data_IF_088546458662
#
_entry.id   IF_088546458662
#
_cell.length_a   1.000
_cell.length_b   1.000
_cell.length_c   1.000
_cell.angle_alpha   90.00
_cell.angle_beta   90.00
_cell.angle_gamma   90.00
#
_symmetry.space_group_name_H-M   'P 1'
#
loop_
_entity.id
_entity.type
_entity.pdbx_description
1 polymer ?
#
# COMPACT_ATOMS: atom_id res chain seq x y z
N UNK A 1 23.35 7.71 5.02
CA UNK A 1 22.97 8.97 6.14
C UNK A 1 22.08 9.61 4.24
N UNK A 2 20.55 9.78 4.56
CA UNK A 2 19.63 10.59 3.79
C UNK A 2 19.35 11.95 4.61
N UNK A 3 19.47 13.13 3.79
CA UNK A 3 18.97 14.26 3.81
C UNK A 3 18.05 14.37 3.48
N UNK A 4 16.91 14.55 4.32
CA UNK A 4 15.79 15.06 3.61
C UNK A 4 15.65 16.33 3.81
N UNK A 5 14.95 17.32 2.97
CA UNK A 5 14.90 18.31 2.96
C UNK A 5 13.37 18.88 2.88
N UNK A 6 12.83 19.50 3.74
CA UNK A 6 11.56 19.99 4.41
C UNK A 6 11.67 21.35 3.62
N UNK A 7 10.61 21.75 2.04
CA UNK A 7 10.96 22.51 1.77
C UNK A 7 9.41 23.34 1.47
N UNK A 8 8.27 22.53 2.74
CA UNK A 8 7.04 22.69 2.60
C UNK A 8 6.95 23.97 3.08
N UNK A 9 7.54 25.11 4.04
CA UNK A 9 7.91 26.65 3.78
C UNK A 9 8.99 27.39 3.24
N UNK A 10 8.81 27.35 2.05
CA UNK A 10 9.80 28.56 1.35
C UNK A 10 10.83 29.42 1.99
N UNK A 11 9.96 30.39 2.89
CA UNK A 11 10.58 30.95 3.58
C UNK A 11 11.35 30.54 5.17
N UNK A 12 11.51 29.37 5.53
CA UNK A 12 11.85 28.76 6.73
C UNK A 12 11.84 27.17 6.34
N UNK A 13 12.87 26.62 5.48
CA UNK A 13 13.23 25.43 5.35
C UNK A 13 13.54 24.59 6.41
N UNK A 14 13.32 23.92 6.91
CA UNK A 14 13.23 22.78 8.29
C UNK A 14 14.23 21.67 7.43
N UNK A 15 15.02 21.54 8.32
CA UNK A 15 16.04 20.84 7.92
C UNK A 15 15.94 19.47 8.42
N UNK A 16 15.45 18.48 7.96
CA UNK A 16 15.17 17.11 8.66
C UNK A 16 15.80 15.63 7.95
N UNK A 17 17.28 15.83 9.19
CA UNK A 17 18.27 14.22 8.57
C UNK A 17 17.54 12.84 8.55
N UNK A 18 17.66 11.86 7.59
CA UNK A 18 17.23 10.63 8.20
C UNK A 18 18.12 10.14 8.53
N UNK A 19 19.08 9.49 9.47
CA UNK A 19 20.20 8.79 9.04
C UNK A 19 19.85 7.31 9.51
N UNK A 20 20.03 6.08 8.69
CA UNK A 20 20.00 4.84 8.44
C UNK A 20 20.54 4.03 8.89
N UNK A 21 22.25 4.29 8.79
CA UNK A 21 23.14 3.76 9.28
C UNK A 21 24.51 4.57 9.55
N UNK A 22 23.58 4.71 11.44
CA UNK A 22 24.22 5.60 12.43
C UNK A 22 25.53 4.79 12.65
N UNK A 23 25.96 3.14 12.71
CA UNK A 23 26.81 3.07 12.76
C UNK A 23 28.38 3.23 11.66
N UNK A 24 27.70 3.73 10.54
CA UNK A 24 29.01 4.06 8.96
C UNK A 24 28.79 5.64 9.79
N UNK A 25 28.80 6.62 10.39
CA UNK A 25 28.82 8.05 11.08
C UNK A 25 30.15 7.92 11.37
N UNK A 26 30.81 8.39 10.98
CA UNK A 26 32.08 9.04 11.59
C UNK A 26 32.31 9.14 13.02
N UNK A 27 33.02 9.68 14.02
CA UNK A 27 33.03 9.90 15.50
C UNK A 27 32.63 11.39 15.53
N UNK A 28 33.70 12.13 14.85
CA UNK A 28 33.50 13.47 14.54
C UNK A 28 32.55 13.97 14.22
N UNK A 29 31.64 13.25 13.04
CA UNK A 29 31.34 14.00 12.16
C UNK A 29 29.42 13.96 13.18
N UNK A 30 29.42 12.51 13.85
CA UNK A 30 28.20 12.25 14.99
C UNK A 30 27.97 13.64 15.48
N UNK A 31 29.48 13.93 16.62
CA UNK A 31 29.15 15.02 17.60
C UNK A 31 29.04 16.34 17.00
N UNK A 32 29.44 16.44 15.95
CA UNK A 32 29.27 17.73 14.84
C UNK A 32 28.17 18.04 14.86
N UNK A 33 26.94 16.95 13.90
CA UNK A 33 25.72 16.64 13.91
C UNK A 33 24.63 16.95 15.23
N UNK A 34 25.45 16.13 16.39
CA UNK A 34 24.64 16.38 17.84
C UNK A 34 24.50 17.52 18.95
N UNK A 35 25.45 18.41 18.13
CA UNK A 35 25.81 19.53 18.46
C UNK A 35 25.02 20.97 17.88
N UNK A 36 24.54 20.77 16.42
CA UNK A 36 23.55 21.94 15.91
C UNK A 36 22.53 21.52 16.29
N UNK A 37 22.04 21.01 17.57
CA UNK A 37 20.51 21.25 18.27
C UNK A 37 19.58 21.39 17.14
N UNK A 38 19.25 20.64 15.91
CA UNK A 38 18.19 21.10 14.87
C UNK A 38 16.94 20.50 15.71
N UNK A 39 15.48 21.35 15.49
CA UNK A 39 14.30 20.92 15.88
C UNK A 39 13.59 19.55 15.44
N UNK A 40 13.76 18.82 15.69
CA UNK A 40 13.27 17.40 15.52
C UNK A 40 14.38 16.43 14.43
N UNK A 41 15.64 16.89 14.65
CA UNK A 41 16.64 15.97 14.62
C UNK A 41 17.03 15.53 15.71
N UNK A 42 17.29 13.95 15.61
CA UNK A 42 18.15 13.27 16.53
C UNK A 42 18.62 11.82 15.76
N UNK A 43 19.49 11.72 15.74
CA UNK A 43 20.72 10.37 15.52
C UNK A 43 20.16 9.05 16.41
N UNK A 44 19.29 8.20 15.62
CA UNK A 44 18.98 7.26 16.13
C UNK A 44 20.27 6.03 16.37
N UNK A 45 20.14 5.24 17.25
CA UNK A 45 20.84 4.20 17.17
C UNK A 45 19.87 2.87 16.78
N UNK A 46 20.78 1.90 16.56
CA UNK A 46 20.17 0.78 15.29
C UNK A 46 19.09 -0.36 16.38
N UNK A 47 19.11 -0.08 17.60
CA UNK A 47 17.66 -0.79 18.30
C UNK A 47 16.95 0.75 18.08
N UNK A 48 16.93 1.86 18.08
CA UNK A 48 15.61 2.90 17.39
C UNK A 48 15.38 2.54 16.30
N UNK A 49 16.16 1.99 15.18
CA UNK A 49 15.74 1.93 14.24
C UNK A 49 14.76 0.59 13.44
N UNK A 50 14.55 -0.27 14.61
CA UNK A 50 14.31 -1.47 14.59
C UNK A 50 12.21 -0.86 15.51
N UNK A 51 12.47 -0.46 16.11
CA UNK A 51 11.44 0.43 17.12
C UNK A 51 10.36 0.85 15.78
N UNK A 52 9.22 0.89 15.91
CA UNK A 52 8.26 1.14 14.71
C UNK A 52 7.85 2.89 15.07
N UNK A 53 8.41 3.17 15.88
CA UNK A 53 8.19 4.79 16.26
C UNK A 53 9.03 5.78 15.55
N UNK A 54 9.81 4.80 15.72
CA UNK A 54 10.79 6.05 14.93
C UNK A 54 10.51 5.92 13.16
N UNK A 55 10.45 4.81 12.43
CA UNK A 55 9.79 4.70 11.45
C UNK A 55 8.38 5.27 11.21
N UNK A 56 7.54 5.10 12.24
CA UNK A 56 6.56 6.37 11.83
C UNK A 56 6.63 7.62 11.64
N UNK A 57 7.28 7.97 12.88
CA UNK A 57 7.80 9.63 12.82
C UNK A 57 9.11 9.73 11.41
N UNK A 58 9.48 8.89 10.65
CA UNK A 58 10.11 9.13 9.47
C UNK A 58 9.54 9.37 8.28
N UNK A 59 8.65 8.80 8.21
CA UNK A 59 7.68 8.98 7.13
C UNK A 59 6.83 9.95 7.53
N UNK A 60 6.47 10.44 9.13
CA UNK A 60 5.73 11.60 9.33
C UNK A 60 6.51 12.52 8.62
N UNK A 61 6.81 12.92 9.22
CA UNK A 61 8.46 14.17 8.84
C UNK A 61 8.16 14.36 7.23
N UNK A 62 8.30 12.97 6.46
CA UNK A 62 8.68 13.17 5.33
C UNK A 62 7.37 13.58 4.38
N UNK A 63 6.03 13.03 5.06
CA UNK A 63 5.04 12.88 4.24
C UNK A 63 4.30 13.76 4.92
N UNK A 64 4.77 14.92 5.68
CA UNK A 64 3.93 16.15 6.57
C UNK A 64 2.43 15.44 7.35
N UNK A 65 2.37 14.11 7.62
CA UNK A 65 1.32 13.41 7.81
C UNK A 65 1.57 13.31 9.26
N UNK A 66 0.13 13.59 10.19
CA UNK A 66 0.23 14.05 12.19
C UNK A 66 0.38 12.76 12.48
N UNK A 67 1.08 12.69 13.37
CA UNK A 67 1.27 11.15 14.31
C UNK A 67 0.24 11.27 15.18
N UNK A 68 -0.76 10.15 15.62
CA UNK A 68 -1.68 9.43 16.38
C UNK A 68 -1.02 9.35 17.85
N UNK A 69 -1.79 9.32 18.23
CA UNK A 69 -1.31 8.90 20.19
C UNK A 69 -2.23 7.63 20.32
N UNK A 70 -1.55 6.03 20.57
CA UNK A 70 -2.29 4.94 20.73
C UNK A 70 -2.63 5.35 22.43
N UNK A 71 -3.00 4.03 23.06
CA UNK A 71 -3.59 3.86 24.18
C UNK A 71 -2.42 3.63 24.74
N UNK A 72 -0.98 3.00 24.67
CA UNK A 72 0.03 2.87 24.84
C UNK A 72 0.84 4.15 25.56
N UNK A 73 0.54 5.36 24.80
CA UNK A 73 0.74 6.49 25.19
C UNK A 73 1.98 6.92 23.65
N UNK A 74 2.08 5.38 22.74
CA UNK A 74 2.95 5.74 22.13
C UNK A 74 2.62 6.46 20.44
N UNK A 75 3.65 7.30 19.96
CA UNK A 75 3.24 8.14 18.64
C UNK A 75 3.54 6.68 17.31
N UNK A 76 2.19 6.85 16.85
CA UNK A 76 1.79 6.22 15.39
C UNK A 76 0.97 6.38 14.28
N UNK A 77 1.62 5.83 12.92
CA UNK A 77 0.63 6.33 11.67
C UNK A 77 -0.43 5.14 11.82
N UNK A 78 -2.00 6.18 12.15
CA UNK A 78 -3.04 5.04 12.62
C UNK A 78 -2.94 4.55 10.80
N UNK A 79 -2.92 4.77 9.86
CA UNK A 79 -3.19 4.42 8.30
C UNK A 79 -2.51 3.06 8.30
N UNK A 80 -1.73 2.65 8.78
CA UNK A 80 -0.61 1.52 8.34
C UNK A 80 -1.42 1.05 9.15
N UNK A 81 -1.22 0.75 10.78
CA UNK A 81 -2.31 -0.16 11.28
C UNK A 81 -3.41 -0.37 11.13
N UNK A 82 -4.45 0.12 10.33
CA UNK A 82 -5.96 0.25 9.65
C UNK A 82 -5.79 -0.62 8.82
N UNK A 83 -4.70 -0.26 7.90
CA UNK A 83 -4.40 -1.19 6.88
C UNK A 83 -3.61 -2.58 7.12
N UNK A 84 -2.95 -3.00 8.19
CA UNK A 84 -2.58 -3.98 8.38
C UNK A 84 -1.50 -4.22 7.50
N UNK A 85 -0.66 -3.20 7.20
CA UNK A 85 0.64 -2.76 6.82
C UNK A 85 2.20 -3.48 7.56
N UNK A 86 2.87 -4.26 7.20
CA UNK A 86 4.30 -4.58 8.23
C UNK A 86 5.21 -3.15 7.86
N UNK A 87 5.26 -2.46 8.68
CA UNK A 87 6.29 -1.37 8.52
C UNK A 87 7.87 -2.42 8.79
N UNK A 88 9.11 -2.31 8.08
CA UNK A 88 10.26 -2.96 7.80
C UNK A 88 11.10 -1.18 8.16
N UNK A 89 12.37 -1.29 8.30
CA UNK A 89 13.22 -0.02 7.72
C UNK A 89 13.14 -0.04 5.96
N UNK A 90 13.41 -1.28 5.73
CA UNK A 90 13.81 -1.12 4.18
C UNK A 90 12.51 -0.47 3.56
N UNK A 91 11.18 -1.35 4.23
CA UNK A 91 10.24 -0.74 3.47
C UNK A 91 9.77 1.15 3.10
N UNK A 92 10.19 1.48 4.52
CA UNK A 92 10.09 2.63 5.09
C UNK A 92 11.29 3.59 4.24
N UNK A 93 12.48 2.91 4.06
CA UNK A 93 13.20 3.57 3.03
C UNK A 93 12.57 3.11 1.34
N UNK A 94 11.80 2.85 1.34
CA UNK A 94 11.77 2.39 0.02
C UNK A 94 10.49 3.90 -0.12
N UNK A 95 9.79 3.71 0.56
CA UNK A 95 8.29 4.37 0.69
C UNK A 95 8.91 6.17 0.65
N UNK A 96 10.23 6.45 1.46
CA UNK A 96 10.78 7.54 1.42
C UNK A 96 11.41 8.24 -0.04
N UNK A 97 12.25 7.04 -0.46
CA UNK A 97 13.02 6.92 -1.72
C UNK A 97 11.69 7.47 -3.20
N UNK A 98 10.68 6.56 -3.01
CA UNK A 98 9.18 6.68 -4.23
C UNK A 98 8.80 8.45 -4.19
N UNK A 99 8.42 8.93 -2.38
CA UNK A 99 8.22 9.91 -2.03
C UNK A 99 9.20 11.43 -2.65
N UNK A 100 10.16 11.20 -2.49
CA UNK A 100 11.21 12.14 -3.20
C UNK A 100 11.33 12.22 -4.53
N UNK A 101 11.32 10.74 -5.62
CA UNK A 101 10.99 11.08 -6.83
C UNK A 101 10.20 11.57 -7.29
N UNK A 102 8.66 11.38 -6.68
CA UNK A 102 7.56 12.06 -7.04
C UNK A 102 7.35 13.72 -6.62
N UNK A 103 7.80 13.60 -5.06
CA UNK A 103 8.21 15.38 -4.86
C UNK A 103 8.86 16.32 -5.94
N UNK A 104 10.23 15.54 -6.55
CA UNK A 104 11.46 16.23 -7.67
C UNK A 104 10.55 16.06 -9.09
N UNK A 105 9.33 15.40 -9.19
CA UNK A 105 8.05 14.97 -10.81
C UNK A 105 9.30 14.13 -11.55
N UNK A 106 10.41 13.41 -10.48
CA UNK A 106 10.90 12.43 -11.40
C UNK A 106 10.19 10.96 -11.30
N UNK A 107 10.16 10.11 -12.68
CA UNK A 107 9.43 8.98 -13.41
C UNK A 107 9.82 8.25 -12.12
N UNK A 108 8.69 7.25 -11.98
CA UNK A 108 8.93 5.80 -10.75
C UNK A 108 9.29 5.05 -11.42
N UNK A 109 10.31 4.33 -12.10
CA UNK A 109 10.36 3.15 -12.41
C UNK A 109 11.13 1.83 -11.24
N UNK A 110 10.26 0.86 -11.09
CA UNK A 110 10.46 0.07 -9.99
C UNK A 110 10.79 -1.42 -10.72
N UNK A 111 12.42 -1.63 -10.42
CA UNK A 111 12.73 -2.64 -10.72
C UNK A 111 13.06 -3.82 -9.44
N UNK A 112 12.35 -4.91 -9.51
CA UNK A 112 12.53 -5.92 -8.46
C UNK A 112 11.97 -7.23 -8.83
N UNK A 113 12.27 -8.42 -7.92
CA UNK A 113 11.41 -9.88 -8.18
C UNK A 113 10.07 -9.41 -7.91
N UNK A 114 9.47 -10.83 -8.23
CA UNK A 114 7.97 -10.46 -8.32
C UNK A 114 7.78 -10.88 -6.30
N UNK A 115 6.74 -10.55 -5.88
CA UNK A 115 6.37 -11.22 -4.46
C UNK A 115 7.54 -10.29 -4.23
N UNK A 116 8.09 -8.88 -4.12
CA UNK A 116 9.02 -8.54 -2.84
C UNK A 116 8.19 -6.90 -2.48
N UNK A 117 6.56 -7.14 -2.38
CA UNK A 117 5.65 -6.20 -1.98
C UNK A 117 5.80 -4.99 -2.98
N UNK A 118 5.90 -4.87 -3.83
CA UNK A 118 6.14 -3.31 -5.12
C UNK A 118 4.39 -2.54 -4.89
N UNK A 119 3.61 -4.01 -5.31
CA UNK A 119 2.27 -3.31 -5.49
C UNK A 119 1.97 -3.12 -3.88
N UNK A 120 1.92 -3.52 -2.57
CA UNK A 120 1.41 -3.31 -1.71
C UNK A 120 2.26 -1.88 -0.97
N UNK A 121 3.78 -1.71 -1.09
CA UNK A 121 4.44 -0.35 -1.21
C UNK A 121 3.62 0.46 -1.81
N UNK A 122 3.36 0.75 -2.61
CA UNK A 122 2.80 1.42 -3.65
C UNK A 122 1.65 2.11 -3.22
N UNK A 123 0.35 0.99 -2.72
CA UNK A 123 -0.86 1.13 -2.52
C UNK A 123 -0.42 1.71 -0.97
N UNK A 124 0.40 1.51 -0.05
CA UNK A 124 0.44 2.41 1.05
C UNK A 124 1.13 3.13 0.77
N UNK A 125 1.76 3.65 -0.13
CA UNK A 125 2.61 4.72 0.07
C UNK A 125 0.86 6.20 -0.65
N UNK A 126 -0.41 5.46 -1.51
CA UNK A 126 -0.89 6.21 -1.61
C UNK A 126 -2.21 6.22 -0.91
N UNK A 127 -2.28 5.41 -0.09
CA UNK A 127 -2.80 5.62 1.52
C UNK A 127 -2.43 6.45 2.55
N UNK A 128 -1.08 6.85 2.42
CA UNK A 128 -0.70 7.81 3.31
C UNK A 128 -0.43 9.02 2.77
N UNK A 129 -0.16 9.21 1.28
CA UNK A 129 -0.31 10.60 0.95
C UNK A 129 -2.01 11.33 1.28
N UNK A 130 -2.86 10.08 0.98
CA UNK A 130 -4.15 10.73 1.05
C UNK A 130 -4.97 10.57 2.58
N UNK A 131 -4.00 10.07 3.38
CA UNK A 131 -4.52 10.01 4.68
C UNK A 131 -4.82 11.21 5.70
N UNK A 132 -4.29 12.32 5.46
CA UNK A 132 -4.79 13.72 6.03
C UNK A 132 -6.59 13.96 5.23
N UNK A 133 -6.79 13.39 4.29
CA UNK A 133 -7.92 13.78 3.68
C UNK A 133 -8.79 12.82 4.22
N UNK A 134 -8.98 11.42 4.63
CA UNK A 134 -9.22 10.83 5.10
C UNK A 134 -10.16 11.12 6.50
N UNK A 135 -8.99 11.27 7.46
CA UNK A 135 -9.12 11.90 8.51
C UNK A 135 -10.11 13.09 8.57
N UNK A 136 -9.63 14.13 7.93
CA UNK A 136 -10.41 15.50 7.46
C UNK A 136 -12.13 15.06 6.96
N UNK A 137 -12.16 13.74 6.49
CA UNK A 137 -13.17 13.47 6.22
C UNK A 137 -14.32 12.69 6.77
N UNK A 138 -13.30 11.42 7.81
CA UNK A 138 -13.78 11.22 8.93
C UNK A 138 -14.46 12.55 10.21
N UNK A 139 -13.79 13.85 10.21
CA UNK A 139 -14.38 14.90 11.16
C UNK A 139 -15.43 15.56 10.78
N UNK A 140 -15.38 15.76 9.49
CA UNK A 140 -16.32 16.53 8.97
C UNK A 140 -17.34 15.84 8.50
N UNK A 141 -17.64 14.11 8.83
CA UNK A 141 -18.63 13.19 8.48
C UNK A 141 -19.81 13.20 10.41
N UNK A 142 -18.75 13.39 11.10
CA UNK A 142 -19.60 13.49 12.60
C UNK A 142 -19.79 14.74 12.94
N UNK A 143 -19.16 15.64 12.44
CA UNK A 143 -19.66 16.83 12.56
C UNK A 143 -20.66 17.44 11.95
N UNK A 144 -20.82 16.47 10.30
CA UNK A 144 -22.64 16.64 9.60
C UNK A 144 -23.57 15.66 10.66
N UNK A 145 -23.02 14.53 11.10
CA UNK A 145 -23.70 13.85 11.90
C UNK A 145 -24.43 14.45 12.96
N UNK A 146 -23.81 15.04 13.71
CA UNK A 146 -24.16 15.64 15.21
C UNK A 146 -25.43 16.79 14.13
N UNK A 147 -24.65 17.65 13.61
CA UNK A 147 -25.38 18.51 12.97
C UNK A 147 -26.64 18.10 12.52
N UNK A 148 -27.09 16.95 11.75
CA UNK A 148 -28.42 16.28 11.51
C UNK A 148 -29.18 16.07 12.48
N UNK A 149 -28.70 15.12 14.02
CA UNK A 149 -28.93 15.06 15.16
C UNK A 149 -29.87 16.64 16.12
N UNK A 150 -29.15 17.75 15.84
CA UNK A 150 -29.35 18.86 16.44
C UNK A 150 -30.67 19.43 15.53
N UNK A 151 -31.00 19.34 14.74
CA UNK A 151 -31.54 20.12 13.80
C UNK A 151 -32.95 18.97 13.39
N UNK A 152 -33.17 17.44 13.75
CA UNK A 152 -33.95 17.01 13.97
C UNK A 152 -34.73 17.19 14.87
N UNK A 153 -33.94 17.51 16.52
CA UNK A 153 -34.38 17.81 17.69
C UNK A 153 -35.03 19.53 17.84
N UNK A 154 -34.67 20.25 16.56
CA UNK A 154 -35.20 21.51 16.45
C UNK A 154 -36.64 21.34 15.74
N UNK A 155 -36.09 20.46 14.58
CA UNK A 155 -37.90 19.80 13.75
C UNK A 155 -38.34 19.50 14.88
N UNK A 156 -38.20 19.48 16.35
CA UNK A 156 -39.15 18.36 16.86
C UNK A 156 -39.24 17.22 16.85
N UNK A 157 -38.87 16.52 16.73
CA UNK A 157 -38.62 15.04 16.63
C UNK A 157 -37.61 14.56 17.89
N UNK A 158 -38.00 13.54 18.25
CA UNK A 158 -37.81 12.75 19.53
C UNK A 158 -36.46 12.21 19.45
N UNK A 159 -35.34 12.38 19.05
CA UNK A 159 -33.52 11.55 18.92
C UNK A 159 -33.47 10.76 20.03
N UNK A 160 -33.29 9.58 19.10
CA UNK A 160 -32.97 8.42 20.60
C UNK A 160 -31.59 9.22 21.62
N UNK A 161 -31.49 8.67 22.89
CA UNK A 161 -30.52 8.86 23.17
C UNK A 161 -29.55 7.55 23.37
N UNK A 162 -30.10 6.34 22.61
CA UNK A 162 -29.75 4.92 22.96
C UNK A 162 -27.98 4.91 21.79
N UNK A 163 -27.16 4.83 21.88
CA UNK A 163 -25.71 4.69 21.38
C UNK A 163 -24.92 5.80 21.43
N UNK A 164 -23.63 5.30 21.21
CA UNK A 164 -22.51 6.09 21.48
C UNK A 164 -21.93 7.51 20.69
N UNK A 165 -22.52 7.05 19.71
CA UNK A 165 -22.30 7.81 18.12
C UNK A 165 -23.45 8.50 17.81
N UNK A 166 -22.99 9.55 16.99
CA UNK A 166 -24.43 10.07 16.27
C UNK A 166 -24.93 9.26 15.18
N UNK A 167 -23.98 8.36 14.35
CA UNK A 167 -24.56 7.74 13.35
C UNK A 167 -25.52 6.20 14.26
N UNK A 168 -25.14 6.46 15.32
CA UNK A 168 -25.56 4.80 16.35
C UNK A 168 -27.65 5.25 16.55
N UNK A 169 -26.91 6.59 16.85
CA UNK A 169 -28.71 7.23 17.84
C UNK A 169 -29.62 7.56 16.48
N UNK A 170 -29.10 8.54 15.31
CA UNK A 170 -29.58 8.78 14.49
C UNK A 170 -30.26 7.33 13.82
N UNK A 171 -29.73 5.67 13.51
CA UNK A 171 -29.86 4.40 13.17
C UNK A 171 -31.00 3.71 14.12
N UNK A 172 -30.81 3.96 15.48
CA UNK A 172 -31.97 3.73 16.25
C UNK A 172 -33.49 4.83 16.42
N UNK A 173 -33.25 6.16 15.68
CA UNK A 173 -34.45 7.24 15.87
C UNK A 173 -34.74 6.86 14.60
N UNK A 174 -34.47 6.36 13.58
CA UNK A 174 -34.82 5.64 12.20
C UNK A 174 -35.76 4.42 12.62
N UNK A 175 -35.38 3.31 13.22
CA UNK A 175 -35.72 2.28 13.69
C UNK A 175 -36.96 2.45 14.53
N UNK A 176 -36.32 3.19 15.52
CA UNK A 176 -38.07 3.64 16.36
C UNK A 176 -39.18 4.68 15.88
N UNK A 177 -38.95 5.34 14.65
CA UNK A 177 -39.63 6.09 14.17
C UNK A 177 -40.45 5.74 13.12
N UNK A 178 -40.21 3.78 12.95
CA UNK A 178 -41.25 2.87 12.20
C UNK A 178 -42.70 3.24 12.59
N UNK A 179 -43.35 3.88 13.81
CA UNK A 179 -44.41 3.84 13.85
C UNK A 179 -44.86 5.05 13.75
N UNK A 180 -44.39 6.27 13.01
CA UNK A 180 -44.86 7.62 12.87
C UNK A 180 -44.87 8.19 11.13
N UNK A 181 -45.40 6.67 10.37
CA UNK A 181 -45.63 7.01 9.29
C UNK A 181 -44.35 7.16 8.47
N UNK A 182 -42.94 6.91 9.35
CA UNK A 182 -41.57 7.66 8.39
C UNK A 182 -41.28 9.23 8.28
N UNK A 183 -41.83 9.24 9.07
CA UNK A 183 -41.75 11.00 8.52
C UNK A 183 -40.09 11.58 9.15
N UNK A 184 -39.77 10.68 10.57
CA UNK A 184 -38.34 11.07 10.77
C UNK A 184 -37.47 10.80 9.66
N UNK A 185 -37.73 9.65 9.60
CA UNK A 185 -36.64 8.45 8.15
C UNK A 185 -36.30 9.54 7.25
N UNK A 186 -37.99 9.80 6.45
CA UNK A 186 -37.84 10.93 5.43
C UNK A 186 -36.68 12.17 5.41
N UNK A 187 -37.17 12.89 6.86
CA UNK A 187 -36.73 13.84 7.37
C UNK A 187 -34.85 13.48 7.49
N UNK A 188 -34.42 12.74 7.83
CA UNK A 188 -33.48 12.21 7.64
C UNK A 188 -32.49 12.29 6.41
N UNK A 189 -33.51 11.21 5.93
CA UNK A 189 -32.82 11.30 4.36
C UNK A 189 -32.81 12.45 3.70
N UNK A 190 -33.57 13.51 3.62
CA UNK A 190 -33.04 14.62 3.11
C UNK A 190 -32.20 15.57 3.65
N UNK A 191 -32.23 16.23 4.88
CA UNK A 191 -30.84 16.12 5.43
C UNK A 191 -29.36 15.39 4.79
N UNK A 192 -29.23 14.36 5.01
CA UNK A 192 -28.33 12.95 4.50
C UNK A 192 -28.40 13.57 3.11
N UNK A 193 -29.23 13.89 2.56
CA UNK A 193 -29.26 14.33 1.24
C UNK A 193 -28.28 15.34 0.50
N UNK A 194 -28.80 16.16 1.74
CA UNK A 194 -28.59 17.99 1.54
C UNK A 194 -26.83 18.07 1.89
N UNK A 195 -26.36 16.92 3.17
CA UNK A 195 -25.10 17.21 3.20
C UNK A 195 -24.43 16.84 2.49
N UNK A 196 -25.00 15.56 1.61
CA UNK A 196 -24.14 15.10 0.81
C UNK A 196 -23.43 15.79 -0.59
N UNK A 197 -24.93 16.46 -0.97
CA UNK A 197 -25.03 17.67 -2.18
C UNK A 197 -23.85 18.40 -1.79
N UNK A 198 -23.51 18.77 -0.18
CA UNK A 198 -22.47 19.92 -0.19
C UNK A 198 -21.00 19.47 0.47
N UNK A 199 -21.20 17.79 0.07
CA UNK A 199 -19.66 17.12 0.21
C UNK A 199 -18.82 17.68 -0.76
N UNK A 200 -17.38 17.72 -0.43
CA UNK A 200 -16.23 18.09 -1.41
C UNK A 200 -16.13 16.17 -2.68
N UNK A 201 -15.55 16.65 -3.76
CA UNK A 201 -15.68 15.88 -4.86
C UNK A 201 -14.98 14.65 -4.62
N UNK A 202 -14.14 14.54 -3.31
CA UNK A 202 -13.46 13.66 -3.17
C UNK A 202 -13.98 12.38 -2.12
N UNK A 203 -15.15 12.49 -1.30
CA UNK A 203 -16.27 11.47 -1.51
C UNK A 203 -16.81 10.94 -2.24
N UNK A 204 -16.81 9.57 -1.98
CA UNK A 204 -17.27 8.72 -2.70
C UNK A 204 -18.76 8.44 -3.26
N UNK A 205 -18.90 9.16 -4.87
CA UNK A 205 -20.05 9.65 -4.92
C UNK A 205 -20.91 8.44 -5.23
N UNK A 206 -21.93 8.24 -4.74
CA UNK A 206 -23.13 7.20 -5.01
C UNK A 206 -24.14 7.92 -5.94
N UNK A 207 -24.54 7.25 -7.23
CA UNK A 207 -25.30 7.73 -7.59
C UNK A 207 -26.80 8.12 -6.33
N UNK A 208 -27.31 8.59 -6.30
CA UNK A 208 -28.45 9.64 -5.30
C UNK A 208 -29.90 8.42 -6.09
N UNK A 209 -30.13 7.52 -5.75
CA UNK A 209 -31.19 6.40 -6.21
C UNK A 209 -32.48 6.97 -5.87
N UNK A 210 -33.38 7.64 -7.14
CA UNK A 210 -34.62 7.81 -7.57
C UNK A 210 -34.85 7.18 -6.70
N UNK A 211 -35.48 6.86 -5.25
CA UNK A 211 -36.43 5.93 -5.34
C UNK A 211 -37.73 6.75 -5.58
N UNK A 212 -38.47 5.91 -6.50
CA UNK A 212 -39.75 5.91 -6.50
C UNK A 212 -41.24 5.70 -5.26
N UNK A 213 -41.29 6.86 -5.04
CA UNK A 213 -41.64 6.50 -3.84
C UNK A 213 -43.16 5.99 -3.62
N UNK A 214 -43.63 5.22 -2.25
CA UNK A 214 -44.77 5.11 -1.95
C UNK A 214 -44.96 4.12 -0.44
N UNK A 215 -43.81 2.89 -0.16
CA UNK A 215 -43.89 2.47 1.22
C UNK A 215 -42.63 3.01 2.08
N UNK A 216 -43.61 2.95 3.07
CA UNK A 216 -42.57 3.37 4.63
C UNK A 216 -41.80 2.28 4.97
N UNK A 217 -41.36 1.47 4.05
CA UNK A 217 -40.61 -0.06 4.44
C UNK A 217 -39.30 0.41 3.68
N UNK A 218 -39.95 0.86 1.96
CA UNK A 218 -38.75 1.44 1.24
C UNK A 218 -38.02 2.37 2.07
N UNK A 219 -38.31 3.75 2.36
CA UNK A 219 -37.61 4.73 2.53
C UNK A 219 -37.01 4.67 4.36
N UNK A 220 -37.42 3.88 5.55
CA UNK A 220 -36.72 3.45 6.36
C UNK A 220 -35.42 2.99 5.96
N UNK A 221 -35.99 1.87 5.05
CA UNK A 221 -34.44 1.00 4.40
C UNK A 221 -33.21 1.78 3.59
N UNK A 222 -34.24 3.13 2.67
CA UNK A 222 -33.12 3.92 2.30
C UNK A 222 -32.20 4.71 3.05
N UNK A 223 -33.20 5.11 4.36
CA UNK A 223 -32.56 6.25 4.95
C UNK A 223 -31.69 5.51 6.20
N UNK A 224 -31.71 4.01 6.25
CA UNK A 224 -30.49 2.93 6.58
C UNK A 224 -29.19 2.87 5.98
N UNK A 225 -29.85 2.53 4.76
CA UNK A 225 -28.55 2.65 3.67
C UNK A 225 -27.71 4.06 3.47
N UNK A 226 -28.66 5.09 3.19
CA UNK A 226 -28.11 6.24 3.15
C UNK A 226 -26.97 6.61 4.16
N UNK A 227 -27.49 6.81 5.48
CA UNK A 227 -26.69 6.96 6.82
C UNK A 227 -25.73 6.08 7.07
N UNK A 228 -25.48 4.65 6.59
CA UNK A 228 -24.58 3.50 6.53
C UNK A 228 -23.75 3.97 5.47
N UNK A 229 -23.96 4.38 4.25
CA UNK A 229 -23.07 5.42 3.17
C UNK A 229 -22.30 6.30 3.53
N UNK A 230 -23.14 7.22 4.38
CA UNK A 230 -22.64 8.48 4.88
C UNK A 230 -21.44 8.49 6.50
N UNK A 231 -21.79 7.20 6.84
CA UNK A 231 -21.18 7.08 8.25
C UNK A 231 -19.53 6.25 7.99
N UNK A 232 -20.00 5.68 6.05
CA UNK A 232 -18.44 4.61 6.02
C UNK A 232 -17.10 5.80 5.29
N UNK A 233 -17.82 7.38 5.23
CA UNK A 233 -16.75 8.08 5.03
C UNK A 233 -16.30 7.91 3.28
N UNK A 234 -16.54 6.99 3.04
CA UNK A 234 -15.68 6.09 1.82
C UNK A 234 -15.07 7.29 0.96
N UNK A 235 -14.10 7.64 0.73
CA UNK A 235 -13.51 8.55 -0.39
C UNK A 235 -13.64 7.83 -2.48
N UNK A 236 -13.48 8.22 -2.88
CA UNK A 236 -13.20 8.21 -4.42
C UNK A 236 -11.85 7.45 -4.49
N UNK A 237 -11.79 6.21 -5.11
CA UNK A 237 -10.72 5.92 -5.41
C UNK A 237 -9.34 6.30 -5.90
N UNK A 238 -8.57 6.07 -5.20
CA UNK A 238 -7.07 6.91 -5.49
C UNK A 238 -6.28 6.49 -5.86
N UNK A 239 -6.28 5.00 -5.51
CA UNK A 239 -5.43 3.62 -5.94
C UNK A 239 -5.67 3.14 -6.94
N UNK A 240 -4.96 3.02 -8.28
CA UNK A 240 -4.88 2.43 -9.64
C UNK A 240 -3.87 1.64 -10.43
N UNK A 241 -4.43 0.05 -9.80
CA UNK A 241 -3.80 -0.96 -9.99
C UNK A 241 -4.17 -1.14 -11.11
N UNK A 242 -2.60 -1.44 -12.22
CA UNK A 242 -2.84 -2.00 -13.89
C UNK A 242 -2.30 -2.92 -13.62
N UNK A 243 -2.72 -4.22 -13.93
CA UNK A 243 -1.57 -5.68 -14.05
C UNK A 243 -1.45 -5.61 -15.76
N UNK A 244 -0.06 -5.36 -15.99
CA UNK A 244 0.10 -4.84 -17.77
C UNK A 244 0.37 -6.60 -18.18
N UNK A 245 -0.16 -6.78 -19.13
CA UNK A 245 0.08 -8.29 -20.16
C UNK A 245 -0.13 -7.32 -21.21
N UNK A 246 0.40 -8.77 -22.26
CA UNK A 246 0.62 -8.80 -23.90
C UNK A 246 -0.73 -8.40 -24.48
N UNK A 247 -2.00 -8.67 -23.51
CA UNK A 247 -3.39 -8.76 -24.55
C UNK A 247 -3.88 -7.27 -24.34
N UNK A 248 -2.89 -6.30 -23.27
CA UNK A 248 -3.63 -4.97 -23.45
C UNK A 248 -3.00 -4.43 -24.83
N UNK A 249 -4.15 -3.13 -25.33
CA UNK A 249 -3.88 -2.91 -26.32
C UNK A 249 -3.62 -1.24 -26.06
N UNK A 250 -3.05 -0.43 -26.64
CA UNK A 250 -3.48 1.05 -27.10
C UNK A 250 -4.61 1.37 -26.68
N UNK A 251 -6.09 0.84 -27.41
CA UNK A 251 -7.18 1.75 -27.01
C UNK A 251 -7.88 1.08 -25.74
N UNK A 252 -7.16 0.23 -24.96
CA UNK A 252 -7.60 0.27 -23.58
C UNK A 252 -6.96 0.07 -22.63
N UNK A 253 -5.58 1.14 -22.44
CA UNK A 253 -4.72 2.03 -21.87
C UNK A 253 -5.70 3.53 -22.08
N UNK A 254 -5.85 4.01 -23.05
CA UNK A 254 -6.31 5.11 -23.54
C UNK A 254 -7.93 4.99 -22.58
N UNK A 255 -8.72 4.34 -22.87
CA UNK A 255 -10.08 3.96 -22.25
C UNK A 255 -9.95 4.01 -20.46
N UNK A 256 -8.81 2.63 -20.19
CA UNK A 256 -8.64 2.84 -18.71
C UNK A 256 -8.31 4.55 -18.00
N UNK A 257 -7.50 5.40 -18.71
CA UNK A 257 -6.75 6.65 -18.40
C UNK A 257 -8.22 7.55 -18.62
N UNK A 258 -8.92 7.51 -19.79
CA UNK A 258 -10.07 8.33 -19.61
C UNK A 258 -11.12 8.23 -18.16
N UNK A 259 -10.86 7.22 -17.11
CA UNK A 259 -11.66 6.87 -16.31
C UNK A 259 -11.00 7.37 -15.21
N UNK A 260 -9.49 7.54 -15.34
CA UNK A 260 -9.03 7.87 -13.88
C UNK A 260 -8.44 9.32 -14.19
N UNK A 261 -8.16 10.10 -15.34
CA UNK A 261 -8.76 11.61 -15.49
C UNK A 261 -9.81 12.35 -14.87
N UNK A 262 -10.79 11.45 -15.21
CA UNK A 262 -11.87 11.91 -14.79
C UNK A 262 -12.54 11.94 -13.41
N UNK A 263 -11.77 10.91 -12.74
CA UNK A 263 -11.47 10.98 -11.03
C UNK A 263 -10.74 12.04 -10.80
N UNK A 264 -9.55 12.10 -11.45
CA UNK A 264 -8.18 13.18 -10.85
C UNK A 264 -9.01 14.90 -11.02
N UNK A 265 -10.07 15.07 -12.19
CA UNK A 265 -10.28 16.36 -12.48
C UNK A 265 -11.13 16.33 -11.11
N UNK A 266 -11.98 15.43 -10.78
CA UNK A 266 -13.07 15.86 -9.24
C UNK A 266 -12.50 15.85 -8.77
N UNK A 267 -11.37 15.28 -8.02
CA UNK A 267 -11.31 15.39 -6.92
C UNK A 267 -9.62 16.67 -6.59
N UNK A 268 -9.78 17.42 -7.59
CA UNK A 268 -7.85 18.51 -7.74
C UNK A 268 -8.69 19.44 -6.81
N UNK A 269 -9.71 19.70 -6.12
CA UNK A 269 -9.88 21.05 -5.98
C UNK A 269 -9.54 20.60 -4.17
N UNK A 270 -9.53 19.11 -3.84
CA UNK A 270 -9.16 18.04 -2.66
C UNK A 270 -8.02 17.95 -2.42
N UNK A 271 -7.04 18.82 -3.22
CA UNK A 271 -5.22 18.17 -3.01
C UNK A 271 -5.32 16.82 -3.02
N UNK A 272 -5.81 16.01 -3.66
CA UNK A 272 -6.01 14.54 -3.81
C UNK A 272 -4.79 14.10 -4.65
N UNK A 273 -4.14 13.30 -4.40
CA UNK A 273 -3.27 12.61 -5.20
C UNK A 273 -3.65 10.86 -5.61
N UNK A 274 -4.01 11.45 -6.91
CA UNK A 274 -3.97 9.72 -7.72
C UNK A 274 -3.18 9.04 -8.24
N UNK A 275 -2.77 7.95 -7.40
CA UNK A 275 -1.79 7.18 -7.73
C UNK A 275 -1.98 6.10 -9.01
N UNK A 276 -1.61 5.88 -9.62
CA UNK A 276 -1.35 4.85 -10.86
C UNK A 276 -0.25 3.61 -10.63
N UNK A 277 -0.52 2.67 -10.29
CA UNK A 277 0.36 1.39 -10.22
C UNK A 277 0.38 0.79 -11.54
N UNK A 278 0.91 0.71 -12.62
CA UNK A 278 1.47 -0.01 -13.53
C UNK A 278 2.15 -1.63 -13.20
N UNK A 279 1.80 -2.72 -13.26
CA UNK A 279 2.84 -3.57 -12.88
C UNK A 279 3.06 -4.54 -14.18
N UNK A 280 4.59 -4.79 -14.03
CA UNK A 280 5.07 -5.59 -15.35
C UNK A 280 4.89 -5.30 -16.24
N UNK A 281 5.16 -3.98 -16.44
CA UNK A 281 4.95 -3.20 -17.75
C UNK A 281 5.82 -3.66 -18.87
N UNK A 282 6.96 -4.67 -18.75
CA UNK A 282 8.00 -4.89 -19.84
C UNK A 282 7.09 -6.21 -20.27
N UNK A 283 6.14 -6.74 -19.88
CA UNK A 283 5.28 -8.05 -20.78
C UNK A 283 4.37 -7.07 -21.89
N UNK A 284 4.23 -5.96 -21.81
CA UNK A 284 3.34 -5.18 -22.71
C UNK A 284 3.89 -5.04 -24.32
N UNK A 285 3.05 -5.33 -25.18
CA UNK A 285 3.14 -5.28 -26.32
C UNK A 285 3.40 -3.68 -27.15
N UNK A 286 2.73 -2.62 -26.14
CA UNK A 286 2.66 -1.39 -26.07
C UNK A 286 3.65 -0.15 -25.38
N UNK A 287 5.17 -0.54 -25.22
CA UNK A 287 5.63 -0.06 -24.54
C UNK A 287 6.26 1.25 -24.88
N UNK A 288 5.54 1.88 -26.02
CA UNK A 288 5.27 3.05 -26.43
C UNK A 288 4.67 3.97 -26.34
N UNK A 289 3.67 3.88 -25.40
CA UNK A 289 3.16 4.31 -25.09
C UNK A 289 2.90 4.50 -23.41
N UNK A 290 3.40 3.14 -22.83
CA UNK A 290 4.12 3.58 -21.60
C UNK A 290 4.52 4.20 -21.19
N UNK A 291 5.76 4.08 -22.02
CA UNK A 291 7.05 5.28 -22.20
C UNK A 291 6.48 6.75 -22.28
N UNK A 292 5.41 6.87 -22.63
CA UNK A 292 4.96 8.26 -22.72
C UNK A 292 4.29 8.66 -21.49
N UNK A 293 3.38 7.63 -20.85
CA UNK A 293 2.37 7.58 -19.69
C UNK A 293 3.54 7.62 -18.54
N UNK A 294 4.83 7.04 -18.36
CA UNK A 294 5.69 7.12 -17.50
C UNK A 294 6.52 8.14 -17.88
N UNK A 295 6.87 8.11 -18.64
CA UNK A 295 8.43 9.61 -18.78
C UNK A 295 8.05 10.74 -19.01
N UNK A 296 7.11 11.10 -20.24
CA UNK A 296 6.41 12.52 -20.72
C UNK A 296 5.16 12.57 -20.08
N UNK A 297 4.57 12.14 -18.70
CA UNK A 297 3.78 12.01 -18.29
C UNK A 297 2.59 12.83 -19.14
N UNK A 298 2.23 12.02 -20.23
CA UNK A 298 1.27 12.39 -21.24
C UNK A 298 0.88 10.84 -22.00
N UNK A 299 -0.64 10.94 -22.71
CA UNK A 299 -1.10 9.55 -23.27
C UNK A 299 -2.47 10.51 -24.50
N UNK A 300 -1.38 9.89 -25.30
CA UNK A 300 -2.22 10.51 -26.62
C UNK A 300 -1.78 11.82 -26.84
N UNK A 301 -0.51 11.98 -26.62
CA UNK A 301 -0.38 13.58 -26.54
C UNK A 301 -0.86 15.17 -25.98
N UNK A 302 -1.33 14.27 -24.76
CA UNK A 302 -2.21 15.01 -23.78
C UNK A 302 -1.98 15.08 -22.53
N UNK A 303 -1.07 16.18 -21.81
CA UNK A 303 -0.74 15.88 -20.58
C UNK A 303 -1.72 15.72 -19.73
N UNK A 304 -1.44 14.67 -18.41
CA UNK A 304 -1.89 13.93 -17.68
C UNK A 304 -2.13 15.04 -16.26
N UNK A 305 -2.86 15.00 -15.60
CA UNK A 305 -4.04 16.41 -14.59
C UNK A 305 -2.13 16.00 -13.82
N UNK A 306 -2.21 17.11 -13.33
CA UNK A 306 -0.64 17.03 -12.22
C UNK A 306 -1.05 16.52 -10.68
N UNK A 307 -2.17 16.19 -10.33
CA UNK A 307 -2.75 15.78 -9.38
C UNK A 307 -2.32 13.92 -9.53
N UNK A 308 -2.35 13.32 -10.88
CA UNK A 308 -1.75 11.92 -11.24
C UNK A 308 -0.16 11.72 -10.99
N UNK A 309 -0.03 10.42 -10.04
CA UNK A 309 1.34 10.09 -9.98
C UNK A 309 1.07 8.47 -10.84
N UNK A 310 2.07 8.41 -11.82
CA UNK A 310 2.34 7.34 -11.89
C UNK A 310 3.40 6.51 -11.54
N UNK A 311 3.27 5.18 -11.22
CA UNK A 311 4.59 4.33 -10.53
C UNK A 311 4.77 3.27 -11.35
N UNK A 312 5.71 2.77 -11.82
CA UNK A 312 5.73 1.67 -13.12
C UNK A 312 6.37 0.47 -12.47
N UNK A 313 6.24 -0.67 -12.46
CA UNK A 313 6.95 -1.91 -11.76
C UNK A 313 7.43 -2.85 -13.01
N UNK A 314 8.27 -3.03 -12.57
CA UNK A 314 8.76 -4.27 -13.20
C UNK A 314 9.99 -5.24 -13.54
N UNK A 315 9.84 -6.43 -13.92
CA UNK A 315 10.28 -7.48 -13.06
C UNK A 315 11.96 -7.87 -14.34
N UNK A 316 13.00 -8.05 -13.33
CA UNK A 316 14.66 -7.98 -14.42
C UNK A 316 14.13 -8.95 -15.49
N UNK A 317 15.19 -8.59 -16.66
CA UNK A 317 15.20 -9.18 -17.49
C UNK A 317 16.27 -10.69 -17.22
N UNK A 318 15.85 -11.66 -18.14
CA UNK A 318 16.46 -12.83 -17.44
C UNK A 318 16.23 -13.63 -19.11
N UNK A 319 17.61 -14.27 -19.20
CA UNK A 319 18.05 -15.04 -20.25
C UNK A 319 17.25 -16.33 -20.40
N UNK A 320 16.79 -16.86 -21.94
CA UNK A 320 16.00 -17.87 -22.03
C UNK A 320 17.21 -19.33 -21.20
N UNK A 321 16.60 -19.76 -20.64
CA UNK A 321 17.43 -21.26 -19.87
C UNK A 321 16.60 -22.49 -20.93
N UNK A 322 17.36 -23.10 -21.93
CA UNK A 322 16.77 -23.95 -23.15
C UNK A 322 16.87 -25.39 -22.61
N UNK A 323 15.14 -25.18 -21.66
CA UNK A 323 14.78 -26.69 -20.99
C UNK A 323 14.18 -27.30 -22.50
N UNK A 324 14.80 -28.71 -22.91
CA UNK A 324 13.90 -29.88 -23.72
C UNK A 324 13.11 -30.22 -23.05
N UNK A 325 12.17 -30.45 -24.07
CA UNK A 325 10.93 -30.84 -24.43
C UNK A 325 10.39 -31.94 -23.44
N UNK A 326 11.11 -32.69 -22.88
CA UNK A 326 11.08 -34.26 -21.70
C UNK A 326 10.78 -32.71 -20.11
N UNK A 327 11.79 -32.09 -20.26
CA UNK A 327 11.71 -31.47 -18.81
C UNK A 327 10.59 -30.92 -18.31
N UNK A 328 10.19 -30.46 -19.35
CA UNK A 328 8.80 -29.36 -19.05
C UNK A 328 7.71 -30.25 -19.11
N UNK A 329 7.59 -31.76 -19.52
CA UNK A 329 6.68 -31.95 -19.32
C UNK A 329 6.66 -33.17 -18.02
N UNK A 330 7.63 -32.98 -17.93
CA UNK A 330 8.24 -33.32 -16.23
C UNK A 330 7.92 -32.52 -15.32
N UNK A 331 7.54 -31.05 -15.15
CA UNK A 331 7.26 -29.77 -14.69
C UNK A 331 8.44 -29.20 -13.95
N UNK A 332 9.76 -29.95 -14.21
CA UNK A 332 11.20 -30.15 -14.02
C UNK A 332 11.36 -28.12 -14.08
N UNK A 333 10.71 -27.34 -15.02
CA UNK A 333 10.82 -26.28 -15.20
C UNK A 333 10.18 -24.92 -14.50
N UNK A 334 9.81 -25.32 -12.85
CA UNK A 334 9.23 -24.60 -12.06
C UNK A 334 10.05 -23.73 -11.61
N UNK A 335 11.35 -23.53 -11.75
CA UNK A 335 12.10 -22.87 -11.22
C UNK A 335 12.36 -21.58 -12.41
N UNK A 336 12.75 -22.24 -13.96
CA UNK A 336 13.10 -21.17 -14.88
C UNK A 336 12.41 -19.72 -14.85
N UNK A 337 11.79 -19.70 -14.64
CA UNK A 337 10.79 -18.01 -14.88
C UNK A 337 10.89 -17.95 -15.84
N UNK A 338 9.27 -18.20 -16.13
CA UNK A 338 8.31 -18.22 -17.60
C UNK A 338 7.85 -17.00 -17.68
N UNK A 339 8.76 -15.57 -17.37
CA UNK A 339 8.46 -14.45 -17.38
C UNK A 339 9.40 -13.62 -18.74
N UNK A 340 9.19 -13.95 -19.99
CA UNK A 340 9.63 -13.60 -21.09
C UNK A 340 9.77 -11.68 -20.53
N UNK A 341 10.26 -11.26 -20.51
CA UNK A 341 10.00 -9.64 -20.63
C UNK A 341 10.67 -8.70 -21.61
N UNK A 342 10.65 -7.79 -22.41
CA UNK A 342 10.63 -6.79 -23.72
C UNK A 342 11.89 -5.87 -22.85
N UNK A 343 13.19 -6.12 -23.70
CA UNK A 343 14.15 -4.76 -23.10
C UNK A 343 13.21 -3.40 -22.91
N UNK A 344 13.68 -2.67 -21.86
CA UNK A 344 13.32 -1.37 -21.75
C UNK A 344 13.81 -0.54 -22.63
N UNK A 345 12.93 0.78 -23.35
CA UNK A 345 13.60 2.08 -23.89
C UNK A 345 14.69 2.51 -23.65
N UNK A 346 15.58 2.87 -24.08
CA UNK A 346 16.78 3.99 -23.16
C UNK A 346 16.66 4.64 -22.26
N UNK A 347 15.54 5.84 -22.51
CA UNK A 347 15.19 6.52 -21.55
C UNK A 347 14.86 6.27 -20.30
N UNK A 348 13.80 5.04 -20.16
CA UNK A 348 13.57 4.80 -19.05
C UNK A 348 14.39 3.30 -18.14
N UNK A 349 15.78 2.96 -18.70
CA UNK A 349 16.20 1.97 -18.29
C UNK A 349 17.33 3.05 -17.71
N UNK A 350 17.41 4.04 -17.49
CA UNK A 350 18.06 5.34 -17.05
C UNK A 350 17.82 6.07 -15.74
N UNK A 351 15.77 5.37 -15.48
CA UNK A 351 15.61 6.25 -14.42
C UNK A 351 14.76 5.13 -13.85
N UNK A 352 15.23 3.91 -13.86
CA UNK A 352 14.27 2.64 -13.30
C UNK A 352 15.96 2.78 -11.96
N UNK A 353 15.00 2.15 -10.71
CA UNK A 353 15.65 2.09 -9.48
C UNK A 353 15.49 0.89 -9.11
N UNK A 354 16.38 0.09 -8.62
CA UNK A 354 16.84 -1.32 -8.02
C UNK A 354 15.74 -1.15 -6.90
N UNK A 355 14.56 -1.69 -6.53
CA UNK A 355 14.03 -2.40 -5.62
C UNK A 355 14.48 -3.67 -5.31
N UNK A 356 15.11 -4.47 -6.04
CA UNK A 356 16.01 -5.66 -5.74
C UNK A 356 15.08 -6.40 -5.28
N UNK A 357 15.79 -7.52 -4.70
CA UNK A 357 15.39 -8.97 -3.50
C UNK A 357 15.61 -8.48 -2.55
N UNK A 358 14.89 -9.00 -1.82
CA UNK A 358 14.77 -9.05 0.36
C UNK A 358 16.17 -9.70 0.34
N UNK A 359 16.58 -9.50 0.87
CA UNK A 359 17.73 -10.24 2.07
C UNK A 359 17.02 -11.17 2.96
N UNK A 360 17.92 -12.27 3.52
CA UNK A 360 17.13 -13.24 4.32
C UNK A 360 16.79 -12.08 6.10
N UNK A 361 18.00 -11.26 6.18
CA UNK A 361 17.71 -10.61 7.22
C UNK A 361 16.29 -9.47 6.91
N UNK A 362 15.87 -9.13 6.31
CA UNK A 362 15.00 -8.23 5.87
C UNK A 362 13.64 -8.90 6.03
N UNK A 363 13.72 -9.92 5.16
CA UNK A 363 12.90 -11.39 5.11
C UNK A 363 12.47 -11.53 6.88
N UNK A 364 13.41 -11.81 7.06
CA UNK A 364 13.61 -12.56 8.75
C UNK A 364 12.69 -11.28 9.43
N UNK A 365 13.13 -10.20 9.17
CA UNK A 365 12.68 -9.06 10.04
C UNK A 365 11.38 -9.07 9.67
N UNK A 366 10.85 -9.13 8.83
CA UNK A 366 9.31 -9.13 8.08
C UNK A 366 8.59 -10.41 8.73
N UNK A 367 8.89 -11.77 8.65
CA UNK A 367 8.45 -12.35 9.13
C UNK A 367 8.16 -12.21 11.00
N UNK A 368 8.96 -11.61 11.57
CA UNK A 368 9.43 -11.59 13.01
C UNK A 368 8.13 -10.38 13.08
N UNK A 369 7.78 -9.38 12.67
CA UNK A 369 7.08 -8.54 13.04
C UNK A 369 5.77 -8.61 12.62
N UNK A 370 5.68 -9.66 11.66
CA UNK A 370 4.00 -9.96 11.24
C UNK A 370 3.82 -11.00 12.29
N UNK A 371 4.58 -11.80 12.85
CA UNK A 371 4.49 -12.70 13.67
C UNK A 371 3.87 -11.83 15.57
N UNK A 372 4.87 -11.11 15.48
CA UNK A 372 4.54 -9.82 16.90
C UNK A 372 3.19 -9.13 16.19
N UNK A 373 2.47 -8.63 15.18
CA UNK A 373 1.92 -8.19 15.16
C UNK A 373 0.16 -9.01 14.86
N UNK A 374 0.47 -10.63 14.59
CA UNK A 374 -0.78 -11.19 14.88
C UNK A 374 -1.04 -11.84 16.08
N UNK A 375 0.16 -11.98 16.75
CA UNK A 375 0.17 -12.63 18.64
C UNK A 375 -0.35 -11.22 19.28
N UNK A 376 0.02 -10.11 19.18
CA UNK A 376 -0.37 -8.70 19.90
C UNK A 376 -0.32 -9.49 21.49
N UNK A 377 -0.71 -8.51 22.32
CA UNK A 377 -0.35 -9.62 23.69
C UNK A 377 -1.00 -10.29 23.92
N UNK A 378 -1.32 -11.41 22.94
CA UNK A 378 -1.65 -12.44 23.57
C UNK A 378 -0.44 -13.64 24.20
N UNK A 379 -0.92 -14.61 25.15
CA UNK A 379 -0.04 -15.21 26.33
C UNK A 379 0.71 -16.46 25.53
N UNK A 380 0.86 -15.83 24.19
CA UNK A 380 2.91 -16.76 23.26
C UNK A 380 3.18 -16.31 23.58
N UNK A 381 4.11 -17.09 24.24
CA UNK A 381 5.67 -16.15 25.04
C UNK A 381 6.86 -16.18 23.85
N UNK A 382 7.33 -15.34 24.47
CA UNK A 382 8.46 -14.32 23.20
C UNK A 382 8.98 -15.57 22.21
N UNK A 383 9.62 -16.55 23.36
CA UNK A 383 10.34 -18.15 22.95
C UNK A 383 9.29 -18.65 21.71
N UNK A 384 8.25 -19.16 21.51
CA UNK A 384 7.39 -19.06 20.60
C UNK A 384 7.51 -18.43 19.58
N UNK A 385 7.12 -17.28 19.34
CA UNK A 385 7.53 -15.75 18.26
C UNK A 385 8.67 -15.97 17.45
N UNK A 386 10.05 -16.27 18.54
CA UNK A 386 11.41 -16.25 17.85
C UNK A 386 11.39 -17.92 16.85
N UNK A 387 11.12 -19.04 17.64
CA UNK A 387 11.01 -20.27 17.10
C UNK A 387 9.70 -20.15 15.87
N UNK A 388 9.00 -19.82 16.09
CA UNK A 388 8.02 -19.42 14.40
C UNK A 388 8.79 -18.60 13.47
N UNK A 389 9.58 -17.83 13.59
CA UNK A 389 9.92 -16.52 13.02
C UNK A 389 11.46 -17.97 12.45
N UNK A 390 12.19 -18.69 12.46
CA UNK A 390 13.13 -19.72 12.70
C UNK A 390 12.80 -20.08 11.39
N UNK A 391 11.75 -20.80 11.70
CA UNK A 391 11.05 -22.08 11.19
C UNK A 391 10.82 -21.46 10.32
N UNK A 392 9.56 -20.58 9.89
CA UNK A 392 9.36 -19.51 8.80
C UNK A 392 10.65 -19.65 7.76
N UNK A 393 11.45 -19.27 8.16
CA UNK A 393 12.58 -18.11 7.76
C UNK A 393 13.07 -19.37 7.15
N UNK A 394 14.20 -20.51 8.06
CA UNK A 394 14.83 -21.60 7.24
C UNK A 394 13.90 -23.21 6.50
N UNK A 395 12.40 -22.27 6.81
CA UNK A 395 11.91 -22.80 5.51
C UNK A 395 11.79 -22.45 4.00
N UNK A 396 11.85 -21.42 4.44
CA UNK A 396 12.20 -20.75 2.74
C UNK A 396 13.09 -20.42 2.61
N UNK A 397 14.54 -20.50 3.59
CA UNK A 397 16.05 -20.85 2.64
C UNK A 397 16.07 -22.21 2.56
N UNK A 398 15.36 -23.37 2.87
CA UNK A 398 15.55 -24.74 2.34
C UNK A 398 14.93 -24.78 0.73
N UNK A 399 14.04 -23.87 0.57
CA UNK A 399 13.48 -23.87 -0.93
C UNK A 399 14.14 -22.95 -2.09
N UNK A 400 15.14 -22.20 -1.07
CA UNK A 400 15.36 -21.24 -1.73
C UNK A 400 17.00 -22.25 -2.59
N UNK A 401 17.61 -23.28 -1.59
CA UNK A 401 18.74 -24.05 -1.53
C UNK A 401 18.84 -25.19 -2.93
N UNK A 402 16.85 -25.62 -2.02
CA UNK A 402 16.34 -26.65 -3.51
C UNK A 402 16.60 -26.18 -4.46
N UNK A 403 15.88 -25.02 -4.81
CA UNK A 403 15.75 -24.33 -6.08
C UNK A 403 16.77 -24.00 -6.75
N UNK A 404 18.18 -23.42 -5.96
CA UNK A 404 19.20 -23.05 -6.66
C UNK A 404 20.41 -24.19 -7.12
N UNK A 405 19.76 -25.86 -6.52
CA UNK A 405 20.37 -26.77 -7.04
C UNK A 405 19.94 -27.48 -8.08
N UNK A 406 18.43 -27.18 -8.18
CA UNK A 406 17.81 -28.00 -10.00
C UNK A 406 18.32 -27.11 -10.61
N UNK A 407 18.47 -25.79 -10.36
CA UNK A 407 18.78 -24.54 -11.53
C UNK A 407 20.14 -24.78 -12.55
N UNK A 408 21.19 -24.95 -11.33
CA UNK A 408 22.61 -25.32 -11.52
C UNK A 408 22.36 -26.53 -12.36
N UNK A 409 22.06 -27.19 -11.64
CA UNK A 409 22.11 -28.88 -12.66
C UNK A 409 21.65 -29.23 -14.15
N UNK A 410 20.39 -27.96 -14.00
CA UNK A 410 19.61 -27.79 -15.50
C UNK A 410 20.47 -27.05 -16.49
N UNK A 411 20.86 -25.64 -15.67
CA UNK A 411 22.19 -25.09 -16.79
C UNK A 411 22.97 -25.81 -16.74
N UNK A 412 23.89 -26.31 -16.02
CA UNK A 412 25.23 -27.59 -16.53
C UNK A 412 24.83 -28.22 -17.74
N UNK A 413 23.75 -29.24 -17.43
CA UNK A 413 22.99 -30.21 -18.75
C UNK A 413 23.13 -29.48 -19.89
N UNK A 414 22.51 -28.29 -19.68
CA UNK A 414 22.47 -27.17 -21.05
C UNK A 414 23.69 -26.89 -21.65
N UNK A 415 25.01 -26.68 -20.70
CA UNK A 415 26.18 -26.52 -21.25
C UNK A 415 27.18 -27.35 -21.15
N UNK A 416 27.43 -27.42 -22.68
CA UNK A 416 28.56 -28.92 -22.81
C UNK A 416 29.81 -28.18 -22.34
N UNK A 417 30.56 -28.56 -21.47
CA UNK A 417 31.67 -28.18 -21.40
C UNK A 417 32.09 -26.69 -20.71
N UNK A 418 31.94 -25.98 -20.07
CA UNK A 418 32.17 -24.51 -19.98
C UNK A 418 33.59 -24.58 -18.82
N UNK A 419 34.34 -23.35 -19.17
CA UNK A 419 35.52 -23.00 -18.25
C UNK A 419 35.02 -22.65 -16.87
N UNK A 420 35.95 -21.98 -15.91
CA UNK A 420 35.63 -22.27 -14.56
C UNK A 420 35.00 -20.40 -13.98
N UNK A 421 34.86 -19.61 -15.21
CA UNK A 421 34.52 -18.04 -15.09
C UNK A 421 33.26 -18.63 -15.45
N UNK A 422 32.73 -19.82 -16.35
CA UNK A 422 30.97 -19.96 -16.87
C UNK A 422 30.28 -20.85 -15.78
N UNK A 423 31.05 -20.99 -14.74
CA UNK A 423 30.93 -22.04 -13.56
C UNK A 423 30.10 -21.01 -12.72
N UNK A 424 31.05 -20.01 -12.40
CA UNK A 424 30.63 -19.41 -11.54
C UNK A 424 29.38 -18.17 -11.86
N UNK A 425 29.27 -17.80 -12.99
CA UNK A 425 28.65 -17.08 -13.62
C UNK A 425 26.93 -17.65 -13.94
N UNK A 426 26.87 -19.31 -13.90
CA UNK A 426 25.86 -20.17 -13.73
C UNK A 426 25.58 -19.99 -12.00
N UNK A 427 26.02 -20.11 -10.98
CA UNK A 427 26.03 -20.33 -9.72
C UNK A 427 25.24 -18.49 -9.25
N UNK A 428 25.78 -17.89 -9.50
CA UNK A 428 25.13 -16.14 -9.59
C UNK A 428 23.56 -16.09 -10.07
N UNK A 429 23.68 -16.80 -11.23
CA UNK A 429 22.22 -16.86 -12.33
C UNK A 429 21.23 -17.62 -11.70
N UNK A 430 21.77 -18.63 -11.17
CA UNK A 430 20.56 -19.87 -10.41
C UNK A 430 20.38 -19.46 -9.11
N UNK A 431 21.49 -18.25 -8.23
CA UNK A 431 21.15 -17.70 -6.79
C UNK A 431 20.16 -16.65 -7.03
N UNK A 432 19.88 -15.99 -8.07
CA UNK A 432 19.35 -14.70 -8.54
C UNK A 432 18.13 -15.19 -8.95
N UNK A 433 17.67 -16.29 -9.64
CA UNK A 433 16.67 -17.00 -9.66
C UNK A 433 16.03 -17.64 -8.44
N UNK A 434 16.64 -18.59 -7.76
CA UNK A 434 16.47 -19.29 -6.54
C UNK A 434 15.37 -18.15 -5.75
N UNK A 435 16.21 -16.73 -5.71
CA UNK A 435 14.75 -15.93 -4.40
C UNK A 435 13.64 -15.66 -5.05
N UNK A 436 14.00 -15.59 -6.35
CA UNK A 436 12.06 -15.44 -6.95
C UNK A 436 11.34 -16.93 -6.73
N UNK A 437 11.43 -17.84 -6.05
CA UNK A 437 10.79 -19.01 -5.81
C UNK A 437 9.89 -18.84 -4.97
N UNK A 438 10.17 -18.14 -3.44
CA UNK A 438 9.64 -18.09 -2.38
C UNK A 438 9.25 -16.33 -2.26
N UNK A 439 8.24 -15.70 -2.49
CA UNK A 439 7.81 -14.54 -1.71
C UNK A 439 7.22 -14.11 -0.21
N UNK A 440 6.77 -13.08 -0.19
CA UNK A 440 6.25 -12.60 0.99
C UNK A 440 4.51 -12.99 0.94
N UNK A 441 4.20 -13.37 -0.59
CA UNK A 441 2.91 -13.72 -0.56
C UNK A 441 2.71 -15.46 -0.17
N UNK A 442 3.47 -15.78 -0.13
CA UNK A 442 3.71 -17.40 0.54
C UNK A 442 3.54 -17.75 2.25
N UNK A 443 4.62 -16.30 2.35
CA UNK A 443 4.59 -16.18 4.00
C UNK A 443 3.16 -16.04 4.92
N UNK A 444 2.51 -14.68 4.08
CA UNK A 444 1.50 -14.07 4.20
C UNK A 444 0.49 -15.42 4.35
N UNK A 445 0.58 -16.56 2.90
CA UNK A 445 -0.69 -17.66 3.00
C UNK A 445 0.03 -18.72 4.34
N UNK A 446 0.95 -18.26 4.99
CA UNK A 446 1.80 -19.63 5.74
C UNK A 446 0.77 -18.85 7.55
N UNK A 447 0.54 -17.34 7.35
CA UNK A 447 0.26 -16.85 8.46
C UNK A 447 -1.68 -16.93 8.64
N UNK A 448 -2.42 -16.82 7.23
CA UNK A 448 -3.39 -17.00 7.56
C UNK A 448 -4.13 -17.95 7.86
N UNK A 449 -2.92 -19.54 7.08
CA UNK A 449 -3.28 -20.68 7.87
C UNK A 449 -3.03 -21.48 9.17
N UNK A 450 -1.88 -21.02 9.73
CA UNK A 450 -1.19 -20.74 10.98
C UNK A 450 -2.98 -19.85 12.01
N UNK A 451 -3.32 -18.71 11.75
CA UNK A 451 -4.72 -18.00 12.05
C UNK A 451 -5.88 -19.13 12.36
N UNK A 452 -5.77 -19.92 11.08
CA UNK A 452 -7.28 -21.13 10.91
C UNK A 452 -7.14 -22.07 11.93
N UNK A 453 -5.74 -22.44 11.93
CA UNK A 453 -5.40 -23.63 12.57
C UNK A 453 -5.24 -23.33 14.66
N UNK A 454 -4.91 -21.93 14.68
CA UNK A 454 -5.14 -21.53 16.02
C UNK A 454 -5.89 -21.13 16.56
N UNK A 455 -7.00 -20.38 15.66
CA UNK A 455 -8.32 -19.30 16.20
C UNK A 455 -9.77 -20.94 16.06
N UNK A 456 -9.71 -21.69 14.64
CA UNK A 456 -10.83 -22.05 14.33
C UNK A 456 -10.85 -23.19 15.01
N UNK A 457 -9.53 -24.24 14.60
CA UNK A 457 -9.40 -24.96 15.01
C UNK A 457 -10.00 -25.29 16.50
N UNK A 458 -9.85 -24.71 17.53
CA UNK A 458 -10.54 -25.07 18.60
C UNK A 458 -11.94 -24.90 18.66
N UNK A 459 -12.53 -24.01 17.70
CA UNK A 459 -14.07 -24.13 18.09
C UNK A 459 -15.11 -25.69 17.54
N UNK A 460 -14.32 -26.31 16.82
CA UNK A 460 -14.81 -27.61 16.51
C UNK A 460 -15.51 -28.40 17.26
N UNK A 461 -14.91 -28.52 18.57
CA UNK A 461 -15.02 -29.33 19.92
C UNK A 461 -15.89 -29.10 21.17
N UNK A 462 -16.80 -28.17 20.58
CA UNK A 462 -18.06 -27.54 21.69
C UNK A 462 -18.99 -27.93 21.29
#
# INVERSE_FOLDING_TARGET
SQLIYDFTNPKAPEFRLVCTAPEKLEPELRQTLSGLDLPGFSIPTKADLDNRETLDRFLSQALGIPLDTREDGSKCLQCIDENGFILTLDFTMKILSMHERVACRIPCLIEGETGVSKSALTKMYSLLRNSSLANEARHRTMEDLEDIENLLAEDGFEVSTTGTCAAQRLRQTIADGAGDQGESATRILELLRQKHGNRSAIYASRPLTQTDEQSIVTIVQAALNELDFFSQCGLERTFFDINVDSSLTEDDFVGMFKQIRAVARRVVESNATIVVFLDEINTSSVLGLLKEIVIDHSIGGELLEENIVVVAALNPPRSEIQTRGRERDMGNDWASGHYQVASLPGSMNKLKWSYGSLTHGQEKDFIRRRIEALCGNKTTTFLVRASLTEVVSEAHEIMRRFAKRNIVDSMRRAHEAGSKEESDCIEVEAEERARSVVSLRDIQRVFVLFEFFVGDFKKGDS
#
